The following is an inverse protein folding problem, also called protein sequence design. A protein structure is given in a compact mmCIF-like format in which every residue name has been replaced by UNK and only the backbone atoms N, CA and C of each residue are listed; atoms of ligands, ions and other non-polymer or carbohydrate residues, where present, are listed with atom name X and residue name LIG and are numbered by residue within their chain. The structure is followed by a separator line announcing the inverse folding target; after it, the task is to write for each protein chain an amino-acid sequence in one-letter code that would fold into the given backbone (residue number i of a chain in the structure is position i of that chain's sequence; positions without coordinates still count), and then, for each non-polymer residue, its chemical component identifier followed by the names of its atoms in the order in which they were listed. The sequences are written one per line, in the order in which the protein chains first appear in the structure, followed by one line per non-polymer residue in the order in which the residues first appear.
data_IF_067830552655
#
_entry.id   IF_067830552655
#
_cell.length_a   1.000
_cell.length_b   1.000
_cell.length_c   1.000
_cell.angle_alpha   90.00
_cell.angle_beta   90.00
_cell.angle_gamma   90.00
#
_symmetry.space_group_name_H-M   'P 1'
#
loop_
_entity.id
_entity.type
_entity.pdbx_description
1 polymer ?
#
# COMPACT_ATOMS: atom_id res chain seq x y z
N UNK A 1 65.73 -5.23 -9.95
CA UNK A 1 64.93 -4.07 -9.56
C UNK A 1 63.36 -4.46 -10.35
N UNK A 2 62.99 -5.50 -10.38
CA UNK A 2 61.39 -6.08 -11.06
C UNK A 2 60.24 -6.26 -9.95
N UNK A 3 61.30 -6.71 -8.42
CA UNK A 3 59.83 -7.26 -7.81
C UNK A 3 58.74 -6.15 -6.81
N UNK A 4 59.15 -5.43 -6.92
CA UNK A 4 58.76 -3.92 -6.49
C UNK A 4 57.45 -3.14 -7.18
N UNK A 5 57.83 -3.22 -8.60
CA UNK A 5 56.79 -2.16 -9.61
C UNK A 5 55.59 -3.37 -9.47
N UNK A 6 55.52 -5.21 -9.42
CA UNK A 6 54.61 -6.17 -9.79
C UNK A 6 53.34 -5.61 -8.36
N UNK A 7 54.15 -5.16 -7.22
CA UNK A 7 53.29 -5.29 -6.24
C UNK A 7 52.27 -3.91 -6.09
N UNK A 8 53.29 -2.97 -6.64
CA UNK A 8 52.39 -1.74 -6.61
C UNK A 8 51.23 -1.29 -7.61
N UNK A 9 51.19 -2.43 -8.76
CA UNK A 9 49.77 -2.93 -9.70
C UNK A 9 49.08 -3.84 -9.15
N UNK A 10 48.98 -4.39 -8.31
CA UNK A 10 47.98 -5.18 -7.84
C UNK A 10 47.46 -4.22 -6.64
N UNK A 11 47.88 -3.70 -5.82
CA UNK A 11 47.00 -3.02 -5.00
C UNK A 11 46.50 -1.94 -5.91
N UNK A 12 46.79 -0.96 -7.10
CA UNK A 12 46.28 -0.01 -7.72
C UNK A 12 44.59 -0.80 -8.02
N UNK A 13 44.80 -1.79 -9.21
CA UNK A 13 44.08 -2.42 -9.36
C UNK A 13 42.60 -3.06 -8.52
N UNK A 14 43.19 -3.62 -7.18
CA UNK A 14 42.20 -3.57 -6.14
C UNK A 14 41.84 -2.74 -5.47
N UNK A 15 42.20 -1.37 -5.53
CA UNK A 15 41.75 0.05 -5.07
C UNK A 15 40.92 0.56 -6.10
N UNK A 16 41.05 0.23 -7.80
CA UNK A 16 40.29 0.45 -8.84
C UNK A 16 38.89 -0.57 -8.88
N UNK A 17 39.25 -1.27 -8.26
CA UNK A 17 38.19 -2.70 -8.45
C UNK A 17 37.35 -2.49 -6.96
N UNK A 18 37.69 -1.85 -6.01
CA UNK A 18 37.08 -1.54 -4.99
C UNK A 18 35.95 -0.22 -4.91
N UNK A 19 36.62 1.26 -5.63
CA UNK A 19 35.87 1.96 -6.18
C UNK A 19 34.82 1.94 -7.44
N UNK A 20 35.06 0.78 -8.11
CA UNK A 20 34.21 0.48 -9.10
C UNK A 20 33.11 -0.18 -8.50
N UNK A 21 33.21 -0.97 -7.30
CA UNK A 21 32.28 -1.63 -6.68
C UNK A 21 31.27 -0.94 -5.96
N UNK A 22 31.88 0.23 -5.52
CA UNK A 22 31.36 1.24 -4.68
C UNK A 22 30.46 2.51 -5.24
N UNK A 23 30.83 2.42 -6.43
CA UNK A 23 30.06 3.36 -8.02
C UNK A 23 28.84 2.65 -8.32
N UNK A 24 28.87 1.12 -8.26
CA UNK A 24 27.86 0.14 -8.61
C UNK A 24 26.76 0.12 -7.69
N UNK A 25 27.03 0.40 -6.49
CA UNK A 25 26.05 0.15 -5.15
C UNK A 25 25.61 1.32 -4.94
N UNK A 26 25.66 2.72 -5.52
CA UNK A 26 24.66 3.88 -5.62
C UNK A 26 24.07 3.77 -6.70
N UNK A 27 23.79 3.43 -7.94
CA UNK A 27 22.85 3.21 -8.83
C UNK A 27 21.56 2.73 -9.19
N UNK A 28 21.42 1.82 -7.69
CA UNK A 28 20.04 1.71 -7.74
C UNK A 28 18.72 2.33 -7.16
N UNK A 29 19.02 3.45 -6.86
CA UNK A 29 18.16 4.38 -6.38
C UNK A 29 18.23 5.47 -7.28
N UNK A 30 19.10 6.04 -8.43
CA UNK A 30 18.70 6.88 -9.85
C UNK A 30 18.11 6.31 -10.81
N UNK A 31 17.74 5.18 -10.95
CA UNK A 31 16.89 4.21 -11.94
C UNK A 31 15.11 4.76 -11.71
N UNK A 32 14.72 4.39 -10.41
CA UNK A 32 13.39 4.12 -9.90
C UNK A 32 13.07 5.59 -10.27
N UNK A 33 14.02 6.42 -9.35
CA UNK A 33 13.80 8.30 -9.45
C UNK A 33 13.24 8.45 -10.82
N UNK A 34 13.62 8.09 -11.95
CA UNK A 34 13.30 8.80 -13.16
C UNK A 34 11.92 7.79 -13.55
N UNK A 35 11.75 6.42 -13.11
CA UNK A 35 10.52 6.05 -13.99
C UNK A 35 9.28 6.37 -12.97
N UNK A 36 9.70 6.92 -11.81
CA UNK A 36 8.19 7.74 -10.88
C UNK A 36 8.73 9.45 -11.67
N UNK A 37 9.13 9.80 -11.83
CA UNK A 37 8.72 11.50 -11.84
C UNK A 37 8.15 11.82 -13.22
N UNK A 38 7.33 12.77 -12.90
CA UNK A 38 6.27 13.52 -13.80
C UNK A 38 5.06 13.82 -12.57
N UNK A 39 3.68 13.30 -14.03
CA UNK A 39 2.23 13.77 -13.64
C UNK A 39 1.62 12.83 -13.63
N UNK A 40 1.39 12.35 -12.34
CA UNK A 40 0.29 11.48 -12.25
C UNK A 40 -1.00 12.18 -11.55
N UNK A 41 -2.27 11.05 -11.93
CA UNK A 41 -3.30 11.25 -11.50
C UNK A 41 -4.37 10.27 -10.60
N UNK A 42 -4.56 10.58 -9.59
CA UNK A 42 -5.36 9.26 -8.99
C UNK A 42 -6.71 9.23 -9.49
N UNK A 43 -6.91 7.65 -9.81
CA UNK A 43 -7.80 6.93 -10.15
C UNK A 43 -9.22 7.25 -9.95
N UNK A 44 -9.64 7.61 -8.60
CA UNK A 44 -11.15 7.94 -7.95
C UNK A 44 -10.98 9.40 -7.55
N UNK A 45 -10.17 10.31 -7.96
CA UNK A 45 -10.66 11.97 -7.14
C UNK A 45 -9.86 12.89 -8.19
N UNK A 46 -9.89 13.96 -7.98
CA UNK A 46 -9.09 14.83 -8.85
C UNK A 46 -7.90 15.46 -7.95
N UNK A 47 -7.43 14.05 -7.23
CA UNK A 47 -5.87 14.79 -6.44
C UNK A 47 -5.58 14.50 -7.74
N UNK A 48 -3.84 15.06 -7.69
CA UNK A 48 -2.91 14.79 -8.71
C UNK A 48 -1.37 14.90 -7.93
N UNK A 49 -0.97 14.18 -8.77
CA UNK A 49 0.61 14.32 -7.99
C UNK A 49 1.93 14.23 -8.43
N UNK A 50 2.45 15.18 -8.27
CA UNK A 50 3.63 15.83 -9.40
C UNK A 50 4.99 15.41 -8.67
N UNK A 51 6.11 14.37 -9.18
CA UNK A 51 7.17 14.10 -8.94
C UNK A 51 8.12 14.82 -9.67
N UNK A 52 8.99 15.40 -8.66
CA UNK A 52 10.44 16.04 -9.51
C UNK A 52 11.74 15.85 -8.64
N UNK A 53 12.84 15.14 -8.99
CA UNK A 53 13.86 15.09 -7.92
C UNK A 53 13.52 14.62 -7.10
N UNK A 54 13.72 15.15 -5.63
CA UNK A 54 13.41 14.94 -4.54
C UNK A 54 12.27 15.29 -3.89
N UNK A 55 11.34 15.89 -4.44
CA UNK A 55 9.89 16.83 -4.18
C UNK A 55 8.79 15.85 -4.70
N UNK A 56 7.58 15.78 -4.12
CA UNK A 56 6.87 15.46 -4.97
C UNK A 56 5.68 16.74 -4.09
N UNK A 57 4.58 17.13 -5.31
CA UNK A 57 3.81 18.35 -4.93
C UNK A 57 2.01 17.61 -5.12
N UNK A 58 1.63 17.93 -4.38
CA UNK A 58 0.53 16.79 -4.02
C UNK A 58 -0.91 17.95 -4.37
N UNK A 59 -2.31 17.79 -5.13
CA UNK A 59 -2.46 19.00 -5.57
C UNK A 59 -4.04 18.52 -5.40
N UNK A 60 -5.20 19.24 -4.98
CA UNK A 60 -6.60 18.78 -4.70
C UNK A 60 -7.22 20.08 -4.72
N UNK A 61 -8.31 20.13 -5.78
CA UNK A 61 -8.73 21.29 -5.60
C UNK A 61 -8.16 22.73 -5.88
N UNK A 62 -8.35 23.44 -4.93
CA UNK A 62 -7.28 24.69 -5.07
C UNK A 62 -6.35 24.53 -3.86
N UNK A 63 -6.08 23.62 -3.24
CA UNK A 63 -5.06 23.24 -2.46
C UNK A 63 -4.11 22.45 -3.04
N UNK A 64 -2.54 22.88 -2.72
CA UNK A 64 -1.26 22.43 -3.51
C UNK A 64 0.15 22.59 -2.63
N UNK A 65 0.39 21.37 -2.30
CA UNK A 65 1.45 21.33 -1.10
C UNK A 65 2.76 20.59 -1.83
N UNK A 66 3.83 21.14 -1.54
CA UNK A 66 5.26 20.27 -1.59
C UNK A 66 5.73 19.43 -0.67
N UNK A 67 6.30 18.79 -0.55
CA UNK A 67 7.12 17.89 0.24
C UNK A 67 8.24 17.26 -0.53
N UNK A 68 9.28 17.37 0.99
CA UNK A 68 10.58 16.46 0.50
C UNK A 68 10.35 15.11 0.88
N UNK A 69 10.84 14.46 -0.11
CA UNK A 69 10.83 12.55 -0.13
C UNK A 69 12.42 12.27 -0.04
N UNK A 70 12.50 11.00 0.54
CA UNK A 70 13.64 9.87 0.57
C UNK A 70 13.31 8.94 -0.05
N UNK A 71 13.61 7.64 -0.76
CA UNK A 71 13.33 6.33 -1.65
C UNK A 71 13.80 5.07 -0.28
N UNK A 72 12.72 4.79 -0.17
CA UNK A 72 13.17 3.28 0.69
C UNK A 72 12.92 2.10 -0.26
N UNK A 73 13.66 1.46 -0.15
CA UNK A 73 13.21 -0.20 -0.97
C UNK A 73 13.20 -1.20 0.41
N UNK A 74 12.11 -1.94 0.25
CA UNK A 74 11.96 -3.10 1.25
C UNK A 74 11.13 -4.35 1.10
N UNK A 75 11.73 -5.24 0.90
CA UNK A 75 10.94 -6.83 0.39
C UNK A 75 10.19 -6.53 -0.93
N UNK A 76 11.67 -6.08 -1.88
CA UNK A 76 11.32 -5.41 -3.02
C UNK A 76 9.99 -4.84 -3.70
N UNK A 77 9.54 -3.77 -2.36
CA UNK A 77 8.61 -2.79 -2.76
C UNK A 77 9.99 -1.49 -2.56
N UNK A 78 9.42 -0.31 -3.62
CA UNK A 78 9.73 1.02 -3.63
C UNK A 78 8.88 1.60 -2.92
N UNK A 79 9.23 2.87 -1.54
CA UNK A 79 8.52 3.83 -1.41
C UNK A 79 9.05 5.17 -1.35
N UNK A 80 8.43 6.27 -1.83
CA UNK A 80 8.67 7.58 -1.32
C UNK A 80 7.97 7.87 0.38
N UNK A 81 8.92 7.84 0.61
CA UNK A 81 8.59 8.38 2.10
C UNK A 81 8.95 10.09 2.75
N UNK A 82 8.20 10.70 2.90
CA UNK A 82 8.14 12.09 3.74
C UNK A 82 8.97 12.15 4.43
N UNK A 83 9.85 12.94 4.10
CA UNK A 83 11.12 13.60 4.88
C UNK A 83 11.60 14.44 6.02
N UNK A 84 10.23 15.19 5.76
CA UNK A 84 9.64 16.79 6.47
C UNK A 84 9.07 16.18 7.68
N UNK A 85 9.87 16.44 8.74
CA UNK A 85 9.36 16.18 10.12
C UNK A 85 8.38 16.39 10.90
N UNK A 86 8.48 17.71 10.17
CA UNK A 86 6.88 18.71 11.22
C UNK A 86 5.40 18.23 10.25
N UNK A 87 5.42 17.36 9.58
CA UNK A 87 3.82 16.47 9.05
C UNK A 87 3.64 15.57 9.70
N UNK A 88 4.34 14.64 10.72
CA UNK A 88 3.90 13.67 11.51
C UNK A 88 2.36 14.30 12.47
N UNK A 89 2.11 15.16 12.63
CA UNK A 89 1.29 16.04 13.38
C UNK A 89 -0.13 16.12 13.04
N UNK A 90 0.15 16.35 12.06
CA UNK A 90 -1.18 16.81 10.99
C UNK A 90 -1.68 15.48 10.10
N UNK A 91 -1.27 13.88 10.35
CA UNK A 91 -1.93 12.88 9.32
C UNK A 91 -1.88 12.99 8.15
N UNK A 92 -0.48 13.74 7.68
CA UNK A 92 -0.03 14.19 6.21
C UNK A 92 -0.01 12.53 5.33
N UNK A 93 -0.28 12.58 4.15
CA UNK A 93 0.47 11.78 3.20
C UNK A 93 2.32 11.34 3.73
N UNK A 94 2.68 10.22 4.25
CA UNK A 94 3.55 9.84 5.10
C UNK A 94 4.92 8.84 4.07
N UNK A 95 4.08 8.15 2.86
CA UNK A 95 4.69 7.63 2.18
C UNK A 95 4.00 6.96 1.19
N UNK A 96 4.34 7.11 -0.23
CA UNK A 96 3.50 6.51 -1.43
C UNK A 96 4.36 5.44 -2.11
N UNK A 97 3.74 4.33 -2.18
CA UNK A 97 4.45 2.71 -2.50
C UNK A 97 4.12 3.12 -3.84
N UNK A 98 5.40 2.31 -4.31
CA UNK A 98 5.37 2.11 -5.88
C UNK A 98 5.34 0.60 -6.15
N UNK A 99 4.04 0.52 -6.98
CA UNK A 99 3.48 -0.70 -7.38
C UNK A 99 3.79 -1.63 -8.40
N UNK A 100 4.22 -2.82 -8.53
CA UNK A 100 4.59 -3.81 -9.68
C UNK A 100 4.39 -3.59 -11.10
N UNK A 101 3.31 -3.02 -11.40
CA UNK A 101 2.75 -2.39 -12.64
C UNK A 101 2.69 -1.18 -12.80
N UNK A 102 3.53 -0.32 -11.95
CA UNK A 102 3.99 1.03 -12.38
C UNK A 102 3.23 1.87 -11.45
N UNK A 103 2.23 1.61 -10.85
CA UNK A 103 1.12 2.49 -10.68
C UNK A 103 1.65 3.02 -9.15
N UNK A 104 1.14 4.00 -8.62
CA UNK A 104 1.25 4.67 -7.17
C UNK A 104 0.29 4.28 -6.24
N UNK A 105 0.64 4.50 -4.91
CA UNK A 105 -0.52 4.10 -4.24
C UNK A 105 -0.02 4.82 -3.05
N UNK A 106 -0.68 5.65 -2.26
CA UNK A 106 -1.08 6.13 -1.10
C UNK A 106 -2.00 6.14 -0.29
N UNK A 107 -1.68 5.64 1.16
CA UNK A 107 -3.10 5.22 2.25
C UNK A 107 -3.97 6.51 2.67
N UNK A 108 -3.40 7.49 2.73
CA UNK A 108 -4.27 8.82 3.16
C UNK A 108 -3.20 9.88 2.26
N UNK A 109 -4.39 11.33 1.94
CA UNK A 109 -3.85 12.65 1.90
C UNK A 109 -4.79 13.44 2.64
N UNK A 110 -4.42 14.28 3.84
CA UNK A 110 -4.95 14.78 4.98
C UNK A 110 -5.88 15.51 4.52
N UNK A 111 -6.56 16.29 3.11
CA UNK A 111 -7.66 17.18 3.08
C UNK A 111 -8.62 16.40 2.47
N UNK A 112 -9.14 15.11 2.02
CA UNK A 112 -9.88 14.43 1.91
C UNK A 112 -10.68 14.10 3.32
N UNK A 113 -12.20 14.89 3.17
CA UNK A 113 -12.97 14.21 4.64
C UNK A 113 -13.56 12.52 3.90
N UNK A 114 -13.52 11.96 3.16
CA UNK A 114 -13.25 10.83 2.54
C UNK A 114 -12.53 10.22 2.53
N UNK A 115 -11.58 9.69 3.37
CA UNK A 115 -9.97 9.01 3.33
C UNK A 115 -10.53 7.92 2.47
N UNK A 116 -9.84 7.61 1.26
CA UNK A 116 -9.76 6.56 0.20
C UNK A 116 -8.46 6.08 0.17
N UNK A 117 -8.03 4.52 -0.36
CA UNK A 117 -6.80 4.85 -0.71
C UNK A 117 -6.49 5.36 -1.92
N UNK A 118 -5.17 6.18 -2.35
CA UNK A 118 -5.01 7.06 -3.71
C UNK A 118 -4.67 5.84 -4.66
N UNK A 119 -5.06 6.00 -5.79
CA UNK A 119 -4.22 5.09 -6.96
C UNK A 119 -3.70 6.22 -7.78
N UNK A 120 -2.71 6.61 -8.03
CA UNK A 120 -1.93 7.38 -9.22
C UNK A 120 -1.74 6.70 -10.09
N UNK A 121 -2.14 6.90 -11.40
CA UNK A 121 -1.58 6.71 -12.78
C UNK A 121 -0.87 7.57 -13.36
N UNK A 122 -0.46 7.47 -14.68
CA UNK A 122 -0.07 8.58 -16.10
C UNK A 122 -1.28 8.97 -16.37
N UNK A 123 -1.74 10.36 -16.67
CA UNK A 123 -2.62 10.67 -17.20
C UNK A 123 -2.95 10.03 -18.54
N UNK A 124 -2.60 9.39 -18.78
CA UNK A 124 -2.91 8.73 -20.58
C UNK A 124 -3.30 6.91 -20.08
N UNK A 125 -2.83 6.67 -19.11
CA UNK A 125 -3.60 5.30 -18.32
C UNK A 125 -4.70 5.47 -17.62
N UNK A 126 -5.09 6.90 -17.00
CA UNK A 126 -6.50 7.15 -16.67
C UNK A 126 -7.91 6.37 -17.29
N UNK A 127 -7.66 6.55 -18.37
CA UNK A 127 -9.11 6.29 -19.13
C UNK A 127 -9.08 4.68 -19.28
N UNK A 128 -8.24 4.28 -19.18
CA UNK A 128 -8.02 2.33 -18.82
C UNK A 128 -8.26 2.16 -17.55
N UNK A 129 -7.69 2.60 -16.70
CA UNK A 129 -8.00 2.75 -15.14
C UNK A 129 -9.51 2.86 -15.09
N UNK A 130 -10.32 3.79 -15.71
CA UNK A 130 -11.49 3.90 -15.52
C UNK A 130 -12.38 3.01 -16.17
N UNK A 131 -12.12 2.21 -17.09
CA UNK A 131 -12.57 0.96 -17.60
C UNK A 131 -12.35 -0.16 -16.83
N UNK A 132 -13.82 -0.83 -16.06
CA UNK A 132 -14.09 -1.54 -15.40
C UNK A 132 -13.60 -2.72 -15.86
N UNK A 133 -12.24 -3.63 -15.13
CA UNK A 133 -11.75 -4.95 -15.50
C UNK A 133 -12.71 -5.64 -14.67
N UNK A 134 -13.17 -6.34 -14.60
CA UNK A 134 -13.46 -7.83 -13.37
C UNK A 134 -12.86 -8.83 -13.98
N UNK A 135 -12.03 -8.88 -13.45
CA UNK A 135 -10.92 -10.26 -13.50
C UNK A 135 -11.10 -11.18 -13.18
N UNK A 136 -12.25 -11.68 -12.16
CA UNK A 136 -12.88 -12.55 -11.42
C UNK A 136 -12.99 -14.08 -11.98
N UNK A 137 -13.24 -14.02 -13.29
CA UNK A 137 -13.30 -14.86 -14.12
C UNK A 137 -11.51 -15.87 -14.84
N UNK A 138 -10.84 -14.43 -14.84
CA UNK A 138 -9.27 -14.90 -15.51
C UNK A 138 -8.71 -15.53 -14.17
N UNK A 139 -8.61 -14.68 -12.96
CA UNK A 139 -7.66 -14.96 -11.94
C UNK A 139 -7.81 -16.24 -11.21
N UNK A 140 -6.56 -15.82 -11.08
CA UNK A 140 -6.21 -18.04 -9.93
C UNK A 140 -7.27 -17.81 -8.71
N UNK A 141 -7.95 -18.80 -9.05
CA UNK A 141 -8.68 -19.19 -7.42
C UNK A 141 -8.31 -20.24 -6.70
N UNK A 142 -6.53 -20.18 -6.60
CA UNK A 142 -5.90 -21.02 -5.89
C UNK A 142 -4.90 -20.48 -5.16
N UNK A 143 -4.37 -20.19 -3.67
CA UNK A 143 -3.34 -19.53 -3.92
C UNK A 143 -1.86 -20.58 -3.43
N UNK A 144 -0.67 -21.02 -3.45
CA UNK A 144 -0.31 -22.02 -3.17
C UNK A 144 0.76 -21.75 -2.44
N UNK A 145 1.15 -20.44 -1.81
CA UNK A 145 1.84 -20.19 -0.51
C UNK A 145 0.20 -19.23 0.51
N UNK A 146 1.20 -19.93 1.31
CA UNK A 146 0.62 -19.47 2.66
C UNK A 146 1.56 -18.07 3.51
N UNK A 147 2.52 -17.41 2.94
CA UNK A 147 3.67 -16.78 3.35
C UNK A 147 2.74 -15.26 3.11
N UNK A 148 2.13 -14.78 3.36
CA UNK A 148 1.63 -13.49 3.51
C UNK A 148 2.89 -12.35 3.07
N UNK A 149 2.75 -11.42 2.51
CA UNK A 149 4.17 -10.43 2.17
C UNK A 149 3.56 -9.01 2.85
N UNK A 150 2.36 -9.26 2.08
CA UNK A 150 1.51 -7.99 2.52
C UNK A 150 -0.10 -7.90 2.26
N UNK A 151 -0.79 -7.73 3.52
CA UNK A 151 -1.76 -7.74 3.80
C UNK A 151 -2.92 -6.26 4.04
N UNK A 152 -3.92 -5.80 2.95
CA UNK A 152 -4.46 -4.65 3.71
C UNK A 152 -6.00 -4.87 3.15
N UNK A 153 -6.47 -4.52 3.64
CA UNK A 153 -8.14 -4.52 3.72
C UNK A 153 -8.81 -3.04 4.43
N UNK A 154 -9.71 -2.32 3.53
CA UNK A 154 -9.98 -1.15 3.39
C UNK A 154 -11.48 -1.21 3.27
N UNK A 155 -12.40 -0.47 3.92
CA UNK A 155 -13.53 -0.50 4.05
C UNK A 155 -14.18 0.44 4.30
N UNK A 156 -15.01 1.02 4.27
CA UNK A 156 -16.35 2.23 5.34
C UNK A 156 -17.50 1.21 5.61
N UNK A 157 -17.52 0.91 6.91
CA UNK A 157 -19.04 1.13 7.73
C UNK A 157 -19.60 1.88 7.79
N UNK A 158 -20.94 1.89 7.32
CA UNK A 158 -22.19 3.30 7.53
C UNK A 158 -22.87 2.42 8.26
N UNK A 159 -22.84 1.82 9.50
CA UNK A 159 -23.97 1.61 10.73
C UNK A 159 -24.52 0.54 10.36
N UNK A 160 -24.25 -0.73 10.64
CA UNK A 160 -24.63 -1.93 10.73
C UNK A 160 -24.47 -2.50 8.89
N UNK A 161 -23.69 -1.61 7.73
CA UNK A 161 -23.80 -2.50 7.03
C UNK A 161 -22.23 -3.62 6.86
N UNK A 162 -22.91 -4.16 6.17
CA UNK A 162 -22.38 -5.95 6.47
C UNK A 162 -22.10 -6.61 7.03
N UNK A 163 -23.29 -6.62 7.67
CA UNK A 163 -23.26 -7.77 8.88
C UNK A 163 -22.83 -7.14 10.69
N UNK A 164 -21.88 -6.18 10.39
CA UNK A 164 -21.04 -6.22 11.60
C UNK A 164 -21.89 -5.72 12.69
N UNK A 165 -21.56 -5.94 14.28
CA UNK A 165 -22.01 -5.88 15.36
C UNK A 165 -22.38 -4.09 15.24
N UNK A 166 -22.91 -4.02 16.45
CA UNK A 166 -23.06 -2.78 16.67
C UNK A 166 -21.91 -2.12 17.53
N UNK A 167 -20.88 -2.81 17.91
CA UNK A 167 -19.76 -2.57 18.91
C UNK A 167 -18.84 -1.46 17.49
N UNK A 168 -18.98 -2.21 15.86
CA UNK A 168 -18.00 -1.36 15.41
C UNK A 168 -18.84 0.04 14.84
N UNK A 169 -17.91 0.79 15.40
CA UNK A 169 -18.12 2.02 14.85
C UNK A 169 -18.59 2.23 13.38
N UNK A 170 -19.57 3.61 13.08
CA UNK A 170 -19.51 3.98 11.54
C UNK A 170 -18.21 4.25 11.40
N UNK A 171 -18.10 4.27 10.00
CA UNK A 171 -16.12 4.89 9.96
C UNK A 171 -15.48 4.36 8.72
N UNK A 172 -13.99 4.86 8.55
CA UNK A 172 -13.52 4.37 7.70
C UNK A 172 -12.22 3.32 8.76
N UNK A 173 -12.61 2.15 8.00
CA UNK A 173 -11.49 1.33 8.46
C UNK A 173 -9.97 0.55 6.95
N UNK A 174 -8.94 0.88 7.84
CA UNK A 174 -7.94 0.20 7.10
C UNK A 174 -7.28 -0.68 8.32
N UNK A 175 -6.81 -2.06 7.54
CA UNK A 175 -6.15 -3.20 8.86
C UNK A 175 -5.63 -3.39 7.28
N UNK A 176 -3.79 -3.00 7.80
CA UNK A 176 -2.14 -3.57 6.96
C UNK A 176 -1.55 -3.99 7.71
N UNK A 177 -0.94 -5.19 6.98
CA UNK A 177 -0.10 -5.85 7.85
C UNK A 177 1.15 -5.54 6.43
N UNK A 178 2.38 -5.57 6.69
CA UNK A 178 3.37 -5.86 5.84
C UNK A 178 4.61 -6.32 6.47
N UNK A 179 5.35 -7.21 5.76
CA UNK A 179 6.68 -7.91 5.91
C UNK A 179 7.87 -6.48 5.90
N UNK A 180 8.69 -5.77 7.13
CA UNK A 180 9.71 -5.34 6.65
C UNK A 180 11.11 -5.69 7.55
N UNK A 181 12.02 -6.19 6.77
CA UNK A 181 13.26 -6.51 7.60
C UNK A 181 13.25 -7.70 8.19
N UNK A 182 12.31 -8.41 7.94
CA UNK A 182 12.05 -9.67 8.33
C UNK A 182 11.03 -9.71 9.67
N UNK A 183 10.49 -8.35 9.95
CA UNK A 183 9.67 -8.52 11.00
C UNK A 183 8.06 -8.17 10.13
N UNK A 184 7.16 -8.56 10.82
CA UNK A 184 5.75 -8.10 10.16
C UNK A 184 5.12 -7.05 11.13
N UNK A 185 5.10 -5.73 10.09
CA UNK A 185 4.07 -4.77 11.19
C UNK A 185 2.95 -4.61 10.62
N UNK A 186 1.63 -4.73 11.56
CA UNK A 186 0.37 -4.44 11.76
C UNK A 186 0.15 -2.66 11.87
N UNK A 187 -0.54 -2.29 11.17
CA UNK A 187 -1.39 -1.12 11.13
C UNK A 187 -2.67 -1.62 11.16
N UNK A 188 -3.84 -0.96 11.94
CA UNK A 188 -5.33 -0.78 12.02
C UNK A 188 -5.76 0.36 12.52
N UNK A 189 -6.53 1.49 11.88
CA UNK A 189 -6.89 2.07 11.71
C UNK A 189 -8.40 2.48 11.72
N UNK A 190 -9.03 3.43 12.27
CA UNK A 190 -10.80 3.85 12.19
C UNK A 190 -10.94 5.44 12.19
N UNK A 191 -11.30 5.88 10.83
CA UNK A 191 -11.27 7.03 10.89
C UNK A 191 -12.74 7.28 10.76
N UNK A 192 -13.46 8.14 11.23
CA UNK A 192 -14.86 9.06 10.94
C UNK A 192 -14.76 9.84 10.95
N UNK A 193 -15.47 10.93 10.07
CA UNK A 193 -15.66 11.58 9.17
C UNK A 193 -14.97 12.80 9.42
N UNK A 194 -14.69 13.16 10.70
CA UNK A 194 -13.74 14.72 11.18
C UNK A 194 -12.57 14.09 12.23
N UNK A 195 -12.39 12.97 12.03
CA UNK A 195 -11.61 12.37 13.59
C UNK A 195 -11.18 11.70 13.37
N UNK A 196 -10.02 11.02 14.19
CA UNK A 196 -9.21 9.58 13.90
C UNK A 196 -9.64 8.92 15.44
N UNK A 197 -10.62 8.08 15.12
CA UNK A 197 -11.24 7.00 16.29
C UNK A 197 -10.20 5.78 17.27
N UNK A 198 -8.83 5.86 15.87
CA UNK A 198 -8.42 4.88 16.51
C UNK A 198 -7.15 4.48 15.26
N UNK A 199 -6.17 4.54 16.03
CA UNK A 199 -4.62 4.43 15.43
C UNK A 199 -3.31 3.65 16.30
N UNK A 200 -3.56 2.40 15.69
CA UNK A 200 -2.64 1.74 15.95
C UNK A 200 -1.47 0.81 15.57
N UNK A 201 -0.42 0.84 15.95
CA UNK A 201 0.90 0.09 15.55
C UNK A 201 1.46 -0.84 15.60
N UNK A 202 1.65 -1.51 15.49
CA UNK A 202 2.67 -3.11 16.82
C UNK A 202 3.34 -3.98 15.83
N UNK A 203 4.10 -4.64 15.77
CA UNK A 203 4.96 -5.64 15.63
C UNK A 203 3.95 -7.12 15.45
N UNK A 204 3.86 -7.92 14.71
CA UNK A 204 2.76 -8.74 15.04
C UNK A 204 3.64 -10.25 14.37
N UNK A 205 3.63 -11.47 15.27
CA UNK A 205 3.71 -12.62 15.67
C UNK A 205 4.07 -13.50 13.58
N UNK A 206 5.05 -13.85 13.37
CA UNK A 206 4.62 -15.17 12.03
C UNK A 206 3.11 -15.89 11.99
N UNK A 207 2.99 -16.69 13.16
CA UNK A 207 1.72 -17.08 13.62
C UNK A 207 0.68 -16.69 13.42
N UNK A 208 0.65 -14.95 13.37
CA UNK A 208 -0.37 -14.51 13.41
C UNK A 208 -0.92 -14.21 11.95
N UNK A 209 0.23 -14.20 11.28
CA UNK A 209 0.18 -13.92 9.70
C UNK A 209 -0.33 -15.07 8.85
N UNK A 210 0.31 -15.95 9.66
CA UNK A 210 -0.39 -17.64 9.04
C UNK A 210 -1.43 -17.80 9.43
N UNK A 211 -1.77 -17.56 10.52
CA UNK A 211 -3.37 -17.82 10.70
C UNK A 211 -4.54 -16.85 9.74
N UNK A 212 -3.75 -15.69 9.99
CA UNK A 212 -4.94 -14.75 8.51
C UNK A 212 -4.84 -15.61 7.47
N UNK A 213 -3.63 -15.67 6.92
CA UNK A 213 -3.35 -16.52 5.52
C UNK A 213 -4.33 -18.20 5.34
N UNK A 214 -4.50 -19.18 7.00
CA UNK A 214 -5.73 -19.74 6.88
C UNK A 214 -7.01 -18.94 7.17
N UNK A 215 -7.83 -18.35 7.45
CA UNK A 215 -8.69 -17.89 7.31
C UNK A 215 -9.41 -17.35 6.55
N UNK A 216 -8.48 -16.48 5.45
CA UNK A 216 -9.06 -16.17 4.19
C UNK A 216 -9.22 -17.43 3.27
N UNK A 217 -8.34 -18.98 3.31
CA UNK A 217 -8.83 -19.70 2.93
C UNK A 217 -10.17 -20.53 3.65
N UNK A 218 -10.47 -20.43 4.62
CA UNK A 218 -11.12 -21.38 5.26
C UNK A 218 -12.55 -20.32 4.84
N UNK A 219 -12.59 -19.12 4.76
CA UNK A 219 -13.55 -18.49 4.25
C UNK A 219 -13.99 -17.93 3.15
N UNK A 220 -13.26 -19.12 2.33
CA UNK A 220 -13.19 -19.16 0.96
C UNK A 220 -13.01 -18.10 -0.19
N UNK A 221 -12.37 -16.33 0.81
CA UNK A 221 -11.97 -15.75 0.15
C UNK A 221 -11.41 -15.39 -1.30
N UNK A 222 -10.82 -16.18 -1.51
CA UNK A 222 -9.70 -16.79 -2.84
C UNK A 222 -10.41 -17.11 -3.81
N UNK A 223 -11.66 -17.40 -3.33
CA UNK A 223 -12.87 -17.50 -4.58
C UNK A 223 -13.12 -16.10 -5.13
N UNK A 224 -13.07 -14.97 -4.48
CA UNK A 224 -13.75 -13.62 -5.29
C UNK A 224 -12.07 -13.07 -5.92
N UNK A 225 -11.13 -14.17 -6.13
CA UNK A 225 -10.23 -13.15 -6.47
C UNK A 225 -10.09 -12.63 -8.18
N UNK A 226 -10.02 -11.49 -8.23
CA UNK A 226 -9.86 -10.29 -9.60
C UNK A 226 -11.34 -9.86 -9.47
N UNK A 227 -12.05 -9.94 -8.41
CA UNK A 227 -13.59 -9.29 -8.32
C UNK A 227 -13.35 -7.94 -7.97
N UNK A 228 -13.71 -7.06 -9.34
CA UNK A 228 -14.04 -5.60 -9.47
C UNK A 228 -15.23 -5.28 -10.03
N UNK A 229 -15.64 -4.15 -9.07
CA UNK A 229 -17.20 -3.91 -9.36
C UNK A 229 -17.19 -2.57 -8.83
N UNK A 230 -17.51 -1.37 -9.93
CA UNK A 230 -17.92 -0.21 -9.77
C UNK A 230 -18.96 0.60 -10.45
N UNK A 231 -19.71 1.16 -9.84
CA UNK A 231 -21.06 1.83 -10.14
C UNK A 231 -20.34 3.60 -10.22
N UNK A 232 -21.10 4.34 -11.39
CA UNK A 232 -21.07 5.52 -11.69
C UNK A 232 -21.54 6.44 -10.60
N UNK A 233 -21.72 6.00 -9.18
CA UNK A 233 -21.73 6.78 -7.89
C UNK A 233 -20.48 6.74 -6.98
N UNK A 234 -19.59 7.83 -7.32
CA UNK A 234 -18.50 8.06 -5.85
C UNK A 234 -19.36 7.82 -5.05
N UNK A 235 -18.95 6.81 -4.33
CA UNK A 235 -18.59 6.32 -2.84
C UNK A 235 -17.76 5.68 -2.61
N UNK A 236 -16.91 5.61 -1.21
CA UNK A 236 -16.00 4.50 -0.83
C UNK A 236 -16.96 2.98 -0.51
N UNK A 237 -15.58 2.26 -1.22
CA UNK A 237 -16.11 0.83 -1.01
C UNK A 237 -15.64 -0.16 0.00
N UNK A 238 -15.33 -1.43 -0.39
CA UNK A 238 -14.08 -2.14 0.37
C UNK A 238 -13.20 -2.94 -1.10
N UNK A 239 -12.20 -2.68 -0.25
CA UNK A 239 -10.22 -3.34 -0.83
C UNK A 239 -10.18 -4.26 -0.10
N UNK A 240 -10.10 -5.52 -0.60
CA UNK A 240 -8.73 -6.42 -0.08
C UNK A 240 -7.56 -7.07 -1.15
N UNK A 241 -6.79 -6.61 -0.98
CA UNK A 241 -5.67 -6.44 -1.80
C UNK A 241 -4.39 -7.20 -0.63
N UNK A 242 -3.91 -8.71 -1.09
CA UNK A 242 -2.60 -10.15 -0.52
C UNK A 242 -1.60 -10.20 -1.03
N UNK A 243 -0.93 -9.88 -1.27
CA UNK A 243 0.35 -9.92 -1.75
C UNK A 243 1.05 -11.49 -1.06
N UNK A 244 1.47 -12.44 -1.96
CA UNK A 244 1.92 -13.91 -1.01
C UNK A 244 3.64 -13.72 -1.86
N UNK A 245 4.35 -14.59 -0.78
CA UNK A 245 5.69 -14.72 -0.65
C UNK A 245 6.02 -15.14 -2.02
N UNK A 246 5.55 -16.14 -2.83
CA UNK A 246 5.07 -16.67 -4.19
C UNK A 246 4.97 -15.65 -5.01
N UNK A 247 5.21 -14.49 -5.06
CA UNK A 247 4.15 -13.17 -5.97
C UNK A 247 3.19 -13.49 -6.18
N UNK A 248 2.25 -14.46 -5.76
CA UNK A 248 0.72 -14.38 -6.14
C UNK A 248 -0.21 -13.13 -5.43
N UNK A 249 -1.28 -12.68 -5.72
CA UNK A 249 -1.99 -12.07 -5.24
C UNK A 249 -3.54 -12.49 -4.90
N UNK A 250 -4.26 -12.02 -4.35
CA UNK A 250 -5.23 -12.04 -3.82
C UNK A 250 -6.38 -10.09 -4.08
N UNK A 251 -6.84 -10.00 -5.18
CA UNK A 251 -7.12 -8.58 -5.61
C UNK A 251 -9.07 -8.77 -5.35
N UNK A 252 -9.88 -7.65 -4.17
CA UNK A 252 -10.88 -7.83 -4.24
C UNK A 252 -11.80 -6.21 -3.94
N UNK A 253 -12.10 -5.67 -5.14
CA UNK A 253 -12.57 -4.43 -5.12
C UNK A 253 -13.94 -4.09 -5.34
N UNK A 254 -14.66 -3.04 -4.58
CA UNK A 254 -16.14 -2.65 -5.06
C UNK A 254 -16.66 -1.37 -4.68
N UNK A 255 -16.78 -0.97 -5.37
CA UNK A 255 -16.83 1.03 -5.21
C UNK A 255 -18.60 1.76 -5.66
N UNK A 256 -19.20 2.52 -5.31
CA UNK A 256 -20.23 2.60 -4.97
C UNK A 256 -21.27 2.01 -4.55
N UNK A 257 -22.91 1.81 -5.26
CA UNK A 257 -23.45 1.24 -4.84
C UNK A 257 -23.48 -0.46 -4.77
N UNK A 258 -22.60 -0.49 -5.70
CA UNK A 258 -22.12 -1.81 -5.72
C UNK A 258 -21.20 -2.54 -4.33
N UNK A 259 -20.59 -1.18 -4.04
CA UNK A 259 -20.31 -1.76 -2.15
C UNK A 259 -21.81 -2.05 -1.22
N UNK A 260 -22.47 -2.19 -1.44
CA UNK A 260 -23.51 -2.27 -0.15
C UNK A 260 -23.42 -3.39 0.41
N UNK A 261 -22.93 -4.45 -0.02
CA UNK A 261 -22.95 -6.03 0.29
C UNK A 261 -21.34 -6.19 0.07
N UNK A 262 -20.80 -6.49 0.99
CA UNK A 262 -19.44 -7.29 0.65
C UNK A 262 -19.55 -9.02 0.55
N UNK A 263 -18.56 -9.08 -0.86
CA UNK A 263 -18.80 -10.33 -1.63
C UNK A 263 -17.77 -11.73 -0.35
N UNK A 264 -17.63 -11.33 0.10
CA UNK A 264 -17.51 -11.78 1.34
C UNK A 264 -17.27 -11.51 2.79
N UNK A 265 -17.46 -12.74 3.99
CA UNK A 265 -18.04 -12.18 5.55
C UNK A 265 -16.96 -11.30 5.59
N UNK A 266 -17.23 -10.25 6.15
CA UNK A 266 -15.90 -9.08 6.65
C UNK A 266 -15.83 -9.64 8.54
N UNK A 267 -16.85 -9.84 9.14
CA UNK A 267 -16.85 -10.26 10.39
C UNK A 267 -16.14 -11.49 10.65
N UNK A 268 -15.84 -12.27 10.41
CA UNK A 268 -14.56 -13.32 11.08
C UNK A 268 -12.75 -12.65 10.81
N UNK A 269 -12.88 -11.46 9.85
CA UNK A 269 -11.74 -10.73 9.54
C UNK A 269 -11.00 -9.61 10.73
N UNK A 270 -12.66 -9.27 10.58
CA UNK A 270 -12.43 -8.10 12.05
C UNK A 270 -12.15 -8.98 13.37
N UNK A 271 -12.73 -9.97 13.86
CA UNK A 271 -12.63 -10.84 15.26
C UNK A 271 -11.02 -11.26 14.85
N UNK A 272 -10.62 -11.09 13.64
CA UNK A 272 -9.70 -12.25 13.91
C UNK A 272 -7.98 -10.93 14.40
N UNK A 273 -8.06 -9.75 13.80
CA UNK A 273 -8.06 -8.30 14.03
C UNK A 273 -7.92 -7.80 15.59
N UNK A 274 -9.19 -8.07 16.04
CA UNK A 274 -9.28 -7.49 17.45
C UNK A 274 -8.59 -8.98 18.80
N UNK A 275 -8.04 -10.05 18.08
CA UNK A 275 -7.37 -11.35 18.84
C UNK A 275 -5.58 -10.45 19.31
N UNK A 276 -5.41 -9.60 18.33
CA UNK A 276 -4.75 -8.62 19.04
C UNK A 276 -5.33 -7.54 19.90
N UNK A 277 -4.18 -7.21 20.74
CA UNK A 277 -4.99 -5.76 21.60
C UNK A 277 -5.08 -4.59 21.19
N UNK A 278 -6.08 -4.48 20.44
CA UNK A 278 -6.47 -3.45 20.21
C UNK A 278 -6.74 -2.46 21.17
N UNK A 279 -6.39 -1.19 20.99
CA UNK A 279 -6.27 0.04 21.91
C UNK A 279 -7.99 0.29 21.92
N UNK A 280 -9.21 -0.14 23.51
CA UNK A 280 -10.73 0.09 23.18
C UNK A 280 -10.69 1.11 22.48
N UNK A 281 -11.46 1.14 21.29
CA UNK A 281 -12.56 2.60 21.25
C UNK A 281 -13.16 2.88 21.99
N UNK A 282 -13.05 4.53 22.20
CA UNK A 282 -13.66 5.43 23.17
C UNK A 282 -14.78 6.19 22.33
#
# INVERSE_FOLDING_TARGET
MQKGAMKRMGYVAIVLLALMLLCLGCASGSGTLKEIEGHWVDVNSKTTLDISGDQFTVTYGKWSETFKFRVRTSDDMTYLVNSDKNLHDFGMMTEIRVRDDGSLEASEIVFDTDPHRYRFVREDMLAKELEIQDLSKDAPKTIDSKEIRQFSLVFRNYGGSYGLPDEWQSGHYCWEIEQQDGTYKMSFRIMGDSYVAMDFNQEVSEEYVAGLAQLLEDQGVIQYNGYHKKNNVYRPGYYLYVKYASKERLNIQAEGDAANSCVFDLAPLLEYAAKQPLPKAF
#
